data_IF_743984623607
#
_entry.id   IF_743984623607
#
_cell.length_a   1.000
_cell.length_b   1.000
_cell.length_c   1.000
_cell.angle_alpha   90.00
_cell.angle_beta   90.00
_cell.angle_gamma   90.00
#
_symmetry.space_group_name_H-M   'P 1'
#
loop_
_entity.id
_entity.type
_entity.pdbx_description
1 polymer ?
#
# COMPACT_ATOMS: atom_id res chain seq x y z
N UNK A 1 -10.45 45.49 -6.63
CA UNK A 1 -9.27 45.00 -5.80
C UNK A 1 -10.08 43.55 -5.25
N UNK A 2 -10.62 42.87 -5.09
CA UNK A 2 -11.56 41.97 -4.21
C UNK A 2 -11.37 40.57 -5.03
N UNK A 3 -11.43 40.22 -6.23
CA UNK A 3 -11.38 38.94 -6.85
C UNK A 3 -10.10 38.26 -6.71
N UNK A 4 -9.11 38.84 -6.62
CA UNK A 4 -7.96 38.21 -6.42
C UNK A 4 -7.71 37.27 -5.12
N UNK A 5 -8.43 37.69 -4.12
CA UNK A 5 -8.26 37.71 -2.66
C UNK A 5 -8.89 36.16 -2.57
N UNK A 6 -9.81 35.67 -3.22
CA UNK A 6 -10.98 34.79 -3.11
C UNK A 6 -10.05 33.15 -4.00
N UNK A 7 -9.25 33.54 -5.02
CA UNK A 7 -8.79 32.23 -5.70
C UNK A 7 -7.41 31.82 -5.07
N UNK A 8 -6.87 33.20 -4.02
CA UNK A 8 -6.21 32.31 -3.14
C UNK A 8 -6.45 31.74 -1.46
N UNK A 9 -7.56 31.88 -1.01
CA UNK A 9 -8.47 31.38 -0.18
C UNK A 9 -9.20 29.95 -0.25
N UNK A 10 -9.63 29.93 -1.78
CA UNK A 10 -9.59 28.40 -2.08
C UNK A 10 -8.40 27.44 -2.16
N UNK A 11 -7.26 27.94 -2.70
CA UNK A 11 -6.01 27.45 -2.63
C UNK A 11 -5.79 26.56 -1.53
N UNK A 12 -5.75 27.29 -0.39
CA UNK A 12 -5.40 26.75 0.81
C UNK A 12 -6.37 25.59 1.61
N UNK A 13 -7.90 25.91 1.38
CA UNK A 13 -8.57 24.80 1.45
C UNK A 13 -8.28 23.36 0.45
N UNK A 14 -7.99 23.86 -0.45
CA UNK A 14 -7.93 22.30 -1.47
C UNK A 14 -6.07 21.24 -0.93
N UNK A 15 -5.32 22.69 -0.23
CA UNK A 15 -3.88 22.00 -0.08
C UNK A 15 -4.41 21.43 1.21
N UNK A 16 -4.92 21.50 2.13
CA UNK A 16 -4.80 21.08 3.82
C UNK A 16 -5.72 19.83 3.10
N UNK A 17 -7.26 19.83 2.80
CA UNK A 17 -7.85 18.56 2.91
C UNK A 17 -7.28 17.51 1.81
N UNK A 18 -6.29 17.85 1.12
CA UNK A 18 -5.26 16.89 -0.21
C UNK A 18 -3.73 16.03 0.72
N UNK A 19 -3.55 17.14 2.15
CA UNK A 19 -2.61 16.62 3.13
C UNK A 19 -3.51 15.87 4.39
N UNK A 20 -4.35 16.08 4.49
CA UNK A 20 -5.21 15.35 5.67
C UNK A 20 -5.62 14.30 4.96
N UNK A 21 -5.81 13.69 3.49
CA UNK A 21 -6.21 12.66 2.56
C UNK A 21 -4.56 11.78 3.01
N UNK A 22 -3.39 12.28 2.59
CA UNK A 22 -2.48 11.89 2.49
C UNK A 22 -2.04 11.02 3.58
N UNK A 23 -1.96 11.59 4.87
CA UNK A 23 -1.91 11.04 6.03
C UNK A 23 -2.93 10.13 6.83
N UNK A 24 -4.16 10.09 6.16
CA UNK A 24 -5.14 9.37 6.43
C UNK A 24 -4.76 7.92 5.38
N UNK A 25 -4.26 8.31 4.28
CA UNK A 25 -4.29 6.98 3.60
C UNK A 25 -3.14 6.56 4.32
N UNK A 26 -1.76 7.24 4.11
CA UNK A 26 -0.66 6.56 4.74
C UNK A 26 -1.24 5.65 6.37
N UNK A 27 -1.81 6.21 7.04
CA UNK A 27 -2.44 5.64 8.32
C UNK A 27 -3.46 4.43 8.23
N UNK A 28 -4.08 4.21 7.19
CA UNK A 28 -5.01 3.50 6.73
C UNK A 28 -4.11 1.91 6.59
N UNK A 29 -3.04 2.14 5.35
CA UNK A 29 -1.99 1.46 4.92
C UNK A 29 -0.91 0.60 6.04
N UNK A 30 -0.47 1.68 6.86
CA UNK A 30 0.41 1.04 8.30
C UNK A 30 -0.49 0.23 9.23
N UNK A 31 -1.64 0.51 9.19
CA UNK A 31 -2.77 -0.26 10.00
C UNK A 31 -2.83 -1.14 9.62
N UNK A 32 -3.65 -1.49 8.23
CA UNK A 32 -3.49 -2.55 7.64
C UNK A 32 -2.71 -3.79 7.68
N UNK A 33 -0.84 -2.83 7.41
CA UNK A 33 0.27 -3.79 8.00
C UNK A 33 -0.14 -4.86 9.30
N UNK A 34 -0.34 -3.50 10.11
CA UNK A 34 -0.55 -4.06 11.81
C UNK A 34 -1.46 -5.27 11.95
N UNK A 35 -2.36 -5.03 11.00
CA UNK A 35 -3.30 -5.86 11.21
C UNK A 35 -3.48 -7.02 10.74
N UNK A 36 -2.39 -7.21 9.45
CA UNK A 36 -2.00 -8.34 9.10
C UNK A 36 -0.96 -9.14 9.76
N UNK A 37 -0.29 -8.61 10.24
CA UNK A 37 0.59 -8.99 10.93
C UNK A 37 0.37 -9.49 12.33
N UNK A 38 -0.49 -9.21 12.44
CA UNK A 38 -1.77 -9.77 13.97
C UNK A 38 -3.04 -10.46 13.84
N UNK A 39 -3.34 -10.85 12.63
CA UNK A 39 -4.19 -11.48 12.40
C UNK A 39 -4.37 -12.73 11.39
N UNK A 40 -2.99 -12.40 10.32
CA UNK A 40 -3.05 -13.24 9.53
C UNK A 40 -1.25 -14.30 10.10
N UNK A 41 -1.24 -13.88 10.82
CA UNK A 41 0.38 -14.55 11.49
C UNK A 41 0.41 -14.51 12.72
N UNK A 42 -0.49 -15.06 13.45
CA UNK A 42 -0.39 -15.63 15.26
C UNK A 42 0.81 -15.88 15.21
N UNK A 43 1.63 -15.12 16.17
CA UNK A 43 2.71 -15.68 17.00
C UNK A 43 4.13 -16.85 16.58
N UNK A 44 3.84 -16.69 15.20
CA UNK A 44 5.18 -17.37 14.72
C UNK A 44 5.84 -16.83 13.79
N UNK A 45 6.88 -16.18 14.01
CA UNK A 45 7.92 -15.81 12.51
C UNK A 45 8.33 -16.87 12.05
N UNK A 46 8.39 -17.61 11.76
CA UNK A 46 8.21 -18.98 11.28
C UNK A 46 7.66 -19.28 9.77
N UNK A 47 6.35 -19.21 10.34
CA UNK A 47 5.59 -18.86 9.23
C UNK A 47 5.27 -17.70 8.39
N UNK A 48 5.51 -16.50 8.27
CA UNK A 48 5.68 -15.36 7.49
C UNK A 48 7.02 -15.40 7.05
N UNK A 49 8.30 -16.07 7.29
CA UNK A 49 9.52 -16.69 6.37
C UNK A 49 8.82 -17.37 5.11
N UNK A 50 8.10 -18.85 5.54
CA UNK A 50 7.61 -19.91 4.97
C UNK A 50 6.84 -18.98 3.51
N UNK A 51 6.00 -18.28 4.19
CA UNK A 51 4.99 -17.99 3.37
C UNK A 51 5.34 -17.28 2.08
N UNK A 52 6.69 -15.89 2.43
CA UNK A 52 7.32 -14.92 1.59
C UNK A 52 8.54 -16.25 0.66
N UNK A 53 8.93 -17.24 1.33
CA UNK A 53 9.24 -18.36 0.58
C UNK A 53 8.83 -19.03 -0.56
N UNK A 54 7.00 -19.81 -0.06
CA UNK A 54 6.27 -20.36 -0.78
C UNK A 54 5.71 -19.52 -1.83
N UNK A 55 5.74 -18.24 -1.77
CA UNK A 55 4.89 -17.33 -2.32
C UNK A 55 5.87 -16.89 -3.66
N UNK A 56 7.26 -16.72 -3.04
CA UNK A 56 8.29 -17.03 -4.02
C UNK A 56 8.45 -17.98 -5.16
N UNK A 57 8.67 -19.02 -4.35
CA UNK A 57 8.69 -20.48 -5.32
C UNK A 57 7.55 -20.84 -6.41
N UNK A 58 6.84 -19.79 -5.69
CA UNK A 58 5.26 -20.02 -6.85
C UNK A 58 5.71 -18.92 -7.69
N UNK A 59 5.54 -17.48 -7.43
CA UNK A 59 6.19 -16.93 -8.83
C UNK A 59 7.05 -17.36 -9.86
N UNK A 60 8.05 -17.98 -9.50
CA UNK A 60 9.62 -18.42 -9.86
C UNK A 60 8.38 -19.69 -11.06
N UNK A 61 7.83 -20.74 -10.30
CA UNK A 61 7.16 -21.83 -11.08
C UNK A 61 6.53 -21.03 -11.80
N UNK A 62 5.32 -20.25 -11.92
CA UNK A 62 4.51 -19.11 -12.78
C UNK A 62 5.25 -19.26 -14.26
N UNK A 63 6.37 -18.33 -13.86
CA UNK A 63 7.53 -18.05 -14.24
C UNK A 63 8.27 -18.87 -16.02
N UNK A 64 8.48 -19.89 -14.78
CA UNK A 64 9.34 -20.76 -16.01
C UNK A 64 7.81 -21.72 -16.66
N UNK A 65 6.59 -22.22 -16.30
CA UNK A 65 5.80 -22.14 -17.30
C UNK A 65 5.57 -21.60 -18.07
N UNK A 66 4.99 -20.26 -18.15
CA UNK A 66 4.97 -18.98 -19.03
C UNK A 66 6.11 -18.57 -20.20
N UNK A 67 7.73 -18.70 -19.35
CA UNK A 67 8.86 -19.02 -20.61
C UNK A 67 8.31 -20.28 -21.75
N UNK A 68 8.22 -21.72 -20.73
CA UNK A 68 8.16 -22.68 -21.58
C UNK A 68 6.87 -22.69 -22.68
N UNK A 69 6.23 -21.73 -22.29
CA UNK A 69 5.11 -21.77 -23.30
C UNK A 69 4.70 -20.85 -24.53
N UNK A 70 5.90 -19.47 -24.42
CA UNK A 70 6.07 -19.04 -25.68
C UNK A 70 7.69 -18.94 -26.40
N UNK A 71 8.46 -20.38 -25.91
CA UNK A 71 9.00 -20.95 -26.99
C UNK A 71 8.79 -22.11 -27.24
#
# INVERSE_FOLDING_TARGET
MVHRKFWKLQRHHRALFGSLIIIAIIGVWRGLWGLMDKYIFPEQYLLSHVTTLVGGFFVLWMTQNTIKSIT
#
